data_IF_675255710301
#
_entry.id   IF_675255710301
#
_cell.length_a   1.000
_cell.length_b   1.000
_cell.length_c   1.000
_cell.angle_alpha   90.00
_cell.angle_beta   90.00
_cell.angle_gamma   90.00
#
_symmetry.space_group_name_H-M   'P 1'
#
loop_
_entity.id
_entity.type
_entity.pdbx_description
1 polymer ?
#
# COMPACT_ATOMS: atom_id res chain seq x y z
N UNK A 1 -19.75 -36.57 -1.39
CA UNK A 1 -21.50 -36.54 -1.55
C UNK A 1 -22.02 -35.12 -1.77
N UNK A 2 -22.49 -34.79 -2.54
CA UNK A 2 -23.50 -33.95 -2.78
C UNK A 2 -23.69 -32.85 -1.74
N UNK A 3 -24.57 -33.60 -0.52
CA UNK A 3 -25.04 -32.96 0.54
C UNK A 3 -24.08 -31.75 1.30
N UNK A 4 -22.37 -33.13 1.26
CA UNK A 4 -21.72 -31.88 2.27
C UNK A 4 -21.32 -30.41 1.56
N UNK A 5 -21.18 -30.62 0.26
CA UNK A 5 -20.80 -29.60 -0.61
C UNK A 5 -22.46 -28.57 -0.32
N UNK A 6 -23.27 -28.99 -0.04
CA UNK A 6 -24.45 -28.13 -0.07
C UNK A 6 -24.55 -27.09 1.67
N UNK A 7 -23.83 -28.28 2.19
CA UNK A 7 -23.45 -27.49 3.74
C UNK A 7 -22.71 -26.70 3.73
N UNK A 8 -21.46 -26.76 3.04
CA UNK A 8 -20.33 -25.32 3.34
C UNK A 8 -20.67 -24.38 2.32
N UNK A 9 -21.68 -24.39 1.33
CA UNK A 9 -22.29 -23.64 0.63
C UNK A 9 -23.31 -22.84 1.75
N UNK A 10 -23.98 -23.38 2.18
CA UNK A 10 -24.20 -22.81 3.32
C UNK A 10 -23.80 -22.28 4.46
N UNK A 11 -22.98 -22.89 4.56
CA UNK A 11 -22.07 -22.23 6.00
C UNK A 11 -21.34 -20.73 5.22
N UNK A 12 -21.25 -20.82 3.87
CA UNK A 12 -20.56 -19.37 3.23
C UNK A 12 -21.39 -18.53 3.51
N UNK A 13 -22.76 -18.47 2.87
CA UNK A 13 -23.74 -17.31 3.56
C UNK A 13 -24.55 -17.21 4.68
N UNK A 14 -23.69 -18.27 5.97
CA UNK A 14 -24.20 -17.90 6.89
C UNK A 14 -23.90 -16.63 8.13
N UNK A 15 -24.85 -15.90 8.23
CA UNK A 15 -24.79 -14.52 8.72
C UNK A 15 -24.00 -14.84 10.27
N UNK A 16 -23.13 -13.63 10.37
CA UNK A 16 -22.54 -13.87 12.50
C UNK A 16 -21.22 -14.91 11.66
N UNK A 17 -20.92 -15.60 10.73
CA UNK A 17 -19.52 -16.28 10.87
C UNK A 17 -18.41 -15.81 9.86
N UNK A 18 -18.63 -14.32 9.32
CA UNK A 18 -17.86 -13.68 8.81
C UNK A 18 -17.40 -14.50 7.10
N UNK A 19 -18.59 -15.69 6.90
CA UNK A 19 -17.34 -16.51 5.53
C UNK A 19 -17.78 -16.38 4.43
N UNK A 20 -18.67 -15.55 4.04
CA UNK A 20 -18.53 -14.32 3.06
C UNK A 20 -17.48 -13.56 2.38
N UNK A 21 -16.50 -13.60 3.00
CA UNK A 21 -15.10 -13.14 2.10
C UNK A 21 -14.22 -13.38 3.26
N UNK A 22 -12.88 -13.50 2.45
CA UNK A 22 -11.82 -14.34 2.22
C UNK A 22 -10.84 -14.02 3.68
N UNK A 23 -10.61 -15.30 4.80
CA UNK A 23 -10.07 -14.82 6.05
C UNK A 23 -9.19 -14.41 6.85
N UNK A 24 -8.19 -13.98 5.06
CA UNK A 24 -6.91 -13.20 5.54
C UNK A 24 -6.86 -12.21 4.50
N UNK A 25 -7.24 -11.83 2.96
CA UNK A 25 -7.49 -10.88 2.62
C UNK A 25 -8.91 -9.88 2.40
N UNK A 26 -9.53 -10.30 3.05
CA UNK A 26 -11.37 -10.09 2.56
C UNK A 26 -11.64 -10.05 1.32
N UNK A 27 -11.13 -10.62 0.66
CA UNK A 27 -11.67 -10.91 -0.76
C UNK A 27 -12.85 -11.87 -0.75
N UNK A 28 -14.12 -10.98 -1.73
CA UNK A 28 -15.55 -11.37 -1.17
C UNK A 28 -15.58 -13.04 -2.13
N UNK A 29 -16.62 -13.81 -1.54
CA UNK A 29 -16.69 -15.10 -2.26
C UNK A 29 -16.24 -15.94 -2.05
N UNK A 30 -15.12 -16.27 -0.78
CA UNK A 30 -14.01 -17.25 -1.05
C UNK A 30 -15.19 -18.94 -1.39
N UNK A 31 -13.93 -19.33 -2.33
CA UNK A 31 -14.34 -20.68 -2.88
C UNK A 31 -13.46 -21.72 -2.38
N UNK A 32 -12.18 -21.71 -1.49
CA UNK A 32 -11.37 -22.57 -0.69
C UNK A 32 -11.89 -22.37 0.89
N UNK A 33 -11.24 -23.67 1.16
CA UNK A 33 -11.47 -23.97 3.08
C UNK A 33 -9.90 -24.63 3.25
N UNK A 34 -9.14 -23.74 4.33
CA UNK A 34 -9.07 -24.81 5.16
C UNK A 34 -9.11 -25.25 6.39
N UNK A 35 -9.11 -27.03 6.11
CA UNK A 35 -9.94 -27.70 6.94
C UNK A 35 -9.43 -27.67 8.56
N UNK A 36 -7.63 -27.12 8.47
CA UNK A 36 -7.63 -27.92 9.58
C UNK A 36 -7.61 -26.28 10.38
N UNK A 37 -7.64 -25.39 9.74
CA UNK A 37 -7.81 -24.03 10.95
C UNK A 37 -9.36 -23.65 10.46
N UNK A 38 -9.99 -24.40 10.32
CA UNK A 38 -11.85 -23.80 10.05
C UNK A 38 -11.84 -22.76 9.39
N UNK A 39 -11.25 -22.19 8.34
CA UNK A 39 -11.60 -21.06 7.53
C UNK A 39 -11.67 -21.28 6.21
N UNK A 40 -12.58 -20.23 5.71
CA UNK A 40 -13.11 -20.00 4.16
C UNK A 40 -11.94 -18.81 3.84
N UNK A 41 -11.24 -19.11 2.71
CA UNK A 41 -10.27 -18.17 1.58
C UNK A 41 -10.90 -18.14 0.20
N UNK A 42 -9.64 -17.56 -0.29
CA UNK A 42 -9.82 -17.43 -1.93
C UNK A 42 -8.85 -18.35 -2.13
N UNK A 43 -8.74 -18.20 -3.63
CA UNK A 43 -7.84 -18.91 -3.68
C UNK A 43 -6.55 -18.36 -4.06
N UNK A 44 -6.35 -16.97 -4.14
CA UNK A 44 -5.03 -16.82 -3.82
C UNK A 44 -4.37 -17.27 -2.60
N UNK A 45 -5.77 -16.94 -1.66
CA UNK A 45 -4.87 -17.18 -0.39
C UNK A 45 -4.61 -18.44 0.11
N UNK A 46 -5.35 -19.75 -0.73
CA UNK A 46 -5.24 -21.02 -0.56
C UNK A 46 -3.81 -21.81 -1.48
N UNK A 47 -2.82 -20.67 -2.14
CA UNK A 47 -1.40 -20.81 -2.57
C UNK A 47 -0.89 -20.58 -1.38
N UNK A 48 -0.97 -19.66 -0.66
CA UNK A 48 -0.22 -19.25 0.40
C UNK A 48 -0.22 -20.66 1.12
N UNK A 49 -1.57 -20.74 2.24
CA UNK A 49 -1.85 -21.93 2.76
C UNK A 49 -0.98 -23.03 2.50
N UNK A 50 -1.00 -23.65 1.16
CA UNK A 50 -0.22 -24.74 0.49
C UNK A 50 1.33 -24.69 1.29
N UNK A 51 1.95 -23.85 1.35
CA UNK A 51 3.22 -23.91 1.23
C UNK A 51 3.71 -24.20 2.66
N UNK A 52 2.25 -24.52 4.02
CA UNK A 52 2.83 -24.96 5.52
C UNK A 52 1.81 -26.32 5.49
N UNK A 53 1.75 -26.79 5.27
CA UNK A 53 1.10 -28.36 5.27
C UNK A 53 0.87 -28.75 6.45
N UNK A 54 1.76 -28.59 7.34
CA UNK A 54 1.69 -29.10 9.02
C UNK A 54 0.81 -28.52 9.45
N UNK A 55 0.39 -27.21 9.14
CA UNK A 55 -0.81 -25.94 10.14
C UNK A 55 -1.84 -26.36 9.05
N UNK A 56 -1.73 -26.06 7.71
CA UNK A 56 -3.06 -25.67 7.09
C UNK A 56 -2.74 -26.61 5.72
N UNK A 57 -4.31 -27.13 5.89
CA UNK A 57 -4.79 -27.96 4.70
C UNK A 57 -5.89 -27.32 3.99
N UNK A 58 -5.84 -27.23 2.35
CA UNK A 58 -6.69 -27.00 1.64
C UNK A 58 -7.75 -27.19 0.93
N UNK A 59 -9.11 -27.34 0.67
CA UNK A 59 -9.21 -28.06 -0.22
C UNK A 59 -10.62 -26.99 -1.03
N UNK A 60 -11.14 -27.16 -2.28
CA UNK A 60 -11.80 -26.33 -2.99
C UNK A 60 -13.61 -27.09 -2.21
N UNK A 61 -14.00 -25.55 -1.97
CA UNK A 61 -15.24 -26.22 -1.67
C UNK A 61 -17.02 -26.65 -2.53
N UNK A 62 -16.19 -26.46 -3.95
CA UNK A 62 -16.97 -27.24 -4.69
C UNK A 62 -16.51 -27.99 -5.73
N UNK A 63 -14.72 -28.14 -5.58
CA UNK A 63 -14.78 -29.22 -6.48
C UNK A 63 -13.98 -30.57 -5.85
N UNK A 64 -13.42 -30.62 -4.52
CA UNK A 64 -12.99 -31.55 -4.22
C UNK A 64 -14.00 -32.31 -2.88
N UNK A 65 -13.98 -33.71 -2.77
CA UNK A 65 -14.55 -34.56 -1.80
C UNK A 65 -14.62 -33.99 -0.50
N UNK A 66 -15.78 -34.03 0.25
CA UNK A 66 -15.76 -33.62 1.36
C UNK A 66 -16.03 -34.88 2.43
N UNK A 67 -15.69 -35.24 3.07
CA UNK A 67 -15.74 -36.38 4.52
C UNK A 67 -17.10 -35.53 5.99
N UNK A 68 -17.67 -36.12 6.40
CA UNK A 68 -18.85 -35.39 7.38
C UNK A 68 -17.79 -34.69 8.63
N UNK A 69 -16.78 -35.65 9.13
CA UNK A 69 -16.36 -35.16 10.14
C UNK A 69 -15.26 -33.75 10.07
N UNK A 70 -14.93 -33.61 8.61
CA UNK A 70 -14.36 -32.30 8.46
C UNK A 70 -15.68 -31.41 8.09
N UNK A 71 -16.66 -31.75 7.26
CA UNK A 71 -17.71 -30.29 7.37
C UNK A 71 -18.37 -30.08 8.73
N UNK A 72 -18.36 -30.88 9.22
CA UNK A 72 -18.73 -30.62 10.89
C UNK A 72 -17.67 -29.76 11.49
N UNK A 73 -16.47 -30.60 11.49
CA UNK A 73 -15.24 -29.09 12.09
C UNK A 73 -15.08 -27.74 11.59
N UNK A 74 -15.62 -27.80 9.98
CA UNK A 74 -16.03 -26.20 9.58
C UNK A 74 -17.10 -25.53 10.05
N UNK A 75 -18.17 -26.33 10.45
CA UNK A 75 -19.79 -26.15 10.98
C UNK A 75 -19.41 -25.12 12.23
N UNK A 76 -18.47 -26.12 13.34
CA UNK A 76 -17.91 -25.63 14.31
C UNK A 76 -17.39 -24.48 14.53
N UNK A 77 -16.50 -24.04 13.37
CA UNK A 77 -15.63 -23.13 12.79
C UNK A 77 -16.17 -21.92 12.14
N UNK A 78 -15.21 -21.07 11.88
CA UNK A 78 -15.75 -19.75 10.78
C UNK A 78 -14.50 -18.97 10.60
N UNK A 79 -14.90 -17.90 10.05
CA UNK A 79 -13.68 -16.90 9.86
C UNK A 79 -13.98 -16.20 10.76
N UNK A 80 -14.64 -15.87 11.32
CA UNK A 80 -15.37 -14.43 12.53
C UNK A 80 -14.67 -15.42 14.45
N UNK A 81 -14.93 -16.57 14.01
CA UNK A 81 -14.88 -17.22 15.34
C UNK A 81 -12.44 -17.52 15.47
N UNK A 82 -12.46 -17.91 14.14
CA UNK A 82 -10.81 -17.72 13.80
C UNK A 82 -10.18 -16.81 13.88
N UNK A 83 -10.54 -15.17 13.70
CA UNK A 83 -10.24 -14.08 13.69
C UNK A 83 -9.58 -13.75 15.20
N UNK A 84 -11.08 -14.23 16.06
CA UNK A 84 -11.22 -14.12 17.39
C UNK A 84 -9.93 -14.66 18.29
N UNK A 85 -9.48 -15.38 17.41
CA UNK A 85 -8.33 -16.61 18.41
C UNK A 85 -7.22 -16.11 17.65
N UNK A 86 -6.70 -15.73 16.19
CA UNK A 86 -5.52 -15.25 15.71
C UNK A 86 -5.17 -14.14 15.49
N UNK A 87 -6.65 -12.95 16.10
CA UNK A 87 -6.40 -11.47 15.37
C UNK A 87 -6.30 -10.98 16.92
N UNK A 88 -6.37 -11.37 17.65
CA UNK A 88 -6.65 -11.03 19.24
C UNK A 88 -5.88 -10.09 19.66
N UNK A 89 -4.91 -9.24 19.29
CA UNK A 89 -3.65 -8.54 19.74
C UNK A 89 -2.98 -7.92 18.45
N UNK A 90 -4.07 -7.47 17.13
CA UNK A 90 -3.17 -7.25 16.31
C UNK A 90 -3.29 -5.58 16.39
N UNK A 91 -1.72 -4.81 16.54
CA UNK A 91 -1.35 -3.14 16.67
C UNK A 91 -1.70 -2.49 15.70
N UNK A 92 -2.79 -1.29 15.85
CA UNK A 92 -3.16 -0.71 15.19
C UNK A 92 -2.12 -0.19 13.34
N UNK A 93 -0.68 -0.54 13.56
CA UNK A 93 -0.27 -0.10 13.23
C UNK A 93 -0.08 -1.12 11.87
N UNK A 94 -0.31 -1.89 12.56
CA UNK A 94 0.00 -3.77 11.83
C UNK A 94 -0.61 -3.19 10.64
N UNK A 95 -0.05 -3.54 9.12
CA UNK A 95 -0.93 -3.50 7.99
C UNK A 95 -1.66 -4.89 7.72
N UNK A 96 -3.02 -4.73 7.49
CA UNK A 96 -3.92 -5.85 7.24
C UNK A 96 -3.99 -5.61 5.59
N UNK A 97 -3.57 -6.70 4.91
CA UNK A 97 -3.18 -6.93 3.16
C UNK A 97 -5.17 -7.01 2.85
N UNK A 98 -5.35 -6.52 2.08
CA UNK A 98 -6.73 -6.45 1.38
C UNK A 98 -6.46 -7.50 -0.26
N UNK A 99 -7.60 -7.94 -0.84
CA UNK A 99 -7.58 -8.31 -1.76
C UNK A 99 -6.99 -7.99 -3.25
N UNK A 100 -6.51 -6.97 -3.16
CA UNK A 100 -5.39 -6.33 -4.43
C UNK A 100 -3.80 -5.89 -4.31
N UNK A 101 -3.53 -6.44 -3.05
CA UNK A 101 -2.63 -6.03 -2.26
C UNK A 101 -1.31 -7.00 -3.19
N UNK A 102 -0.27 -6.79 -2.91
CA UNK A 102 0.79 -8.04 -3.34
C UNK A 102 1.10 -9.04 -2.34
N UNK A 103 1.57 -10.43 -3.13
CA UNK A 103 1.99 -11.41 -2.45
C UNK A 103 2.68 -11.71 -1.40
N UNK A 104 3.45 -10.57 -1.33
CA UNK A 104 4.56 -10.62 0.10
C UNK A 104 3.48 -10.15 1.19
N UNK A 105 2.65 -9.06 1.09
CA UNK A 105 2.12 -8.84 2.53
C UNK A 105 0.86 -9.78 2.51
N UNK A 106 0.40 -10.35 1.70
CA UNK A 106 -0.76 -11.89 1.98
C UNK A 106 -0.33 -12.85 2.68
N UNK A 107 0.72 -13.43 2.20
CA UNK A 107 1.95 -14.35 2.70
C UNK A 107 2.96 -13.82 4.06
N UNK A 108 2.77 -12.81 4.27
CA UNK A 108 3.54 -12.38 5.66
C UNK A 108 2.37 -12.33 7.05
N UNK A 109 1.43 -12.09 6.31
CA UNK A 109 -0.31 -12.05 7.07
C UNK A 109 -0.32 -13.22 7.51
N UNK A 110 -0.28 -14.45 6.52
CA UNK A 110 -0.94 -15.48 6.62
C UNK A 110 0.00 -16.11 7.85
N UNK A 111 1.00 -16.22 7.49
CA UNK A 111 2.56 -16.51 8.52
C UNK A 111 2.12 -15.60 10.00
N UNK A 112 2.30 -14.36 10.05
CA UNK A 112 2.06 -13.67 11.36
C UNK A 112 0.93 -14.50 12.03
N UNK A 113 -0.06 -14.45 11.20
CA UNK A 113 -1.57 -15.18 12.11
C UNK A 113 -1.17 -16.70 12.79
N UNK A 114 -0.94 -17.47 11.23
CA UNK A 114 -1.20 -19.59 11.89
C UNK A 114 0.24 -19.81 11.77
N UNK A 115 1.06 -19.48 11.52
CA UNK A 115 2.42 -20.11 11.80
C UNK A 115 3.20 -19.25 12.50
N UNK A 116 3.36 -18.44 13.02
CA UNK A 116 3.99 -17.72 14.14
C UNK A 116 3.10 -17.15 15.68
N UNK A 117 1.88 -17.30 14.89
CA UNK A 117 0.74 -16.69 15.97
C UNK A 117 0.97 -15.24 16.39
N UNK A 118 1.75 -14.19 16.03
CA UNK A 118 2.01 -12.99 16.95
C UNK A 118 1.01 -12.22 17.14
N UNK A 119 -0.38 -12.32 16.95
CA UNK A 119 -1.67 -12.07 17.64
C UNK A 119 -2.30 -12.56 18.51
N UNK A 120 -2.16 -13.69 18.86
CA UNK A 120 -2.87 -14.94 19.72
C UNK A 120 -2.47 -13.94 21.36
N UNK A 121 -4.05 -14.24 22.38
CA UNK A 121 -3.78 -13.62 23.09
C UNK A 121 -3.06 -14.41 24.25
N UNK A 122 -2.78 -15.74 24.40
CA UNK A 122 -2.11 -16.80 25.19
C UNK A 122 -0.31 -17.12 24.29
N UNK A 123 -0.41 -16.50 23.24
CA UNK A 123 1.28 -16.67 22.71
C UNK A 123 1.67 -16.07 23.41
N UNK A 124 3.09 -16.62 24.13
CA UNK A 124 3.95 -16.51 24.71
C UNK A 124 4.09 -14.41 24.72
N UNK A 125 4.07 -14.10 25.65
CA UNK A 125 4.36 -12.63 25.25
C UNK A 125 5.11 -12.20 24.44
N UNK A 126 5.65 -12.13 23.81
CA UNK A 126 6.09 -11.41 23.00
C UNK A 126 5.56 -9.77 23.53
N UNK A 127 5.82 -8.97 24.32
CA UNK A 127 5.07 -8.27 24.77
C UNK A 127 5.14 -7.15 23.44
N UNK A 128 4.88 -5.77 23.61
CA UNK A 128 4.79 -4.80 22.08
C UNK A 128 6.08 -4.65 22.04
N UNK A 129 7.04 -4.51 22.96
CA UNK A 129 8.52 -4.66 22.46
C UNK A 129 9.54 -5.52 21.92
N UNK A 130 8.75 -6.52 21.40
CA UNK A 130 9.81 -7.71 20.69
C UNK A 130 9.17 -7.63 19.22
N UNK A 131 7.65 -7.73 18.94
CA UNK A 131 7.73 -7.39 17.14
C UNK A 131 7.79 -6.17 17.02
N UNK A 132 8.14 -5.15 17.22
CA UNK A 132 9.06 -3.75 17.33
C UNK A 132 9.86 -3.09 18.11
N UNK A 133 11.05 -3.73 18.46
CA UNK A 133 12.11 -3.43 19.50
C UNK A 133 12.36 -1.59 19.68
N UNK A 134 11.61 -1.79 21.14
CA UNK A 134 11.69 0.06 22.02
C UNK A 134 11.63 0.96 20.80
N UNK A 135 10.70 0.83 19.59
CA UNK A 135 10.78 1.46 18.81
C UNK A 135 11.87 1.88 17.37
N UNK A 136 13.15 1.36 17.64
CA UNK A 136 14.32 1.58 17.04
C UNK A 136 14.70 0.24 16.58
N UNK A 137 15.11 0.17 15.29
CA UNK A 137 15.01 -1.16 14.02
C UNK A 137 16.48 -0.40 13.76
N UNK A 138 17.45 -1.60 13.28
CA UNK A 138 18.69 -1.57 12.79
C UNK A 138 18.60 -2.89 11.69
N UNK A 139 18.89 -2.80 10.70
CA UNK A 139 19.67 -3.94 9.86
C UNK A 139 19.91 -3.11 8.47
N UNK A 140 20.07 -4.08 7.61
CA UNK A 140 20.43 -4.27 6.03
C UNK A 140 19.63 -4.03 5.09
N UNK A 141 19.37 -3.44 4.09
CA UNK A 141 17.97 -3.32 2.92
C UNK A 141 19.32 -3.36 1.54
N UNK A 142 18.76 -3.76 0.66
CA UNK A 142 19.58 -3.82 -0.50
C UNK A 142 18.76 -2.59 -1.29
N UNK A 143 19.48 -1.62 -1.43
CA UNK A 143 18.96 -0.10 -1.93
C UNK A 143 19.04 0.17 -3.24
N UNK A 144 18.37 0.31 -4.17
CA UNK A 144 18.99 1.37 -5.59
C UNK A 144 19.58 2.43 -5.70
N UNK A 145 20.73 2.37 -6.49
CA UNK A 145 21.61 3.72 -6.04
C UNK A 145 20.93 4.86 -6.91
N UNK A 146 21.06 6.36 -6.94
CA UNK A 146 20.32 7.36 -7.51
C UNK A 146 20.45 7.32 -9.60
N UNK A 147 21.42 7.25 -9.11
CA UNK A 147 21.95 7.18 -10.97
C UNK A 147 22.29 6.30 -11.68
N UNK A 148 23.33 4.76 -10.96
CA UNK A 148 23.16 3.26 -11.02
C UNK A 148 22.08 2.80 -10.85
N UNK A 149 21.58 1.69 -11.99
CA UNK A 149 20.40 1.27 -11.68
C UNK A 149 20.87 -0.38 -10.84
N UNK A 150 21.78 0.15 -9.85
CA UNK A 150 22.14 -0.91 -8.73
C UNK A 150 21.60 -1.16 -7.91
N UNK A 151 20.98 -2.01 -7.28
CA UNK A 151 21.02 -2.61 -5.74
C UNK A 151 22.74 -3.02 -4.69
N UNK A 152 22.61 -1.65 -3.86
CA UNK A 152 23.80 -2.27 -2.91
C UNK A 152 22.80 -2.30 -1.63
N UNK A 153 23.92 -3.44 -0.38
CA UNK A 153 23.67 -3.36 0.47
C UNK A 153 23.85 -2.05 1.30
N UNK A 154 22.99 -1.10 2.28
CA UNK A 154 23.09 -0.07 2.96
C UNK A 154 21.96 -0.57 4.47
N UNK A 155 23.25 0.31 5.32
CA UNK A 155 22.53 -0.43 6.77
C UNK A 155 21.40 1.35 6.98
N UNK A 156 20.61 0.83 7.44
CA UNK A 156 19.10 1.72 7.74
C UNK A 156 19.02 1.31 9.34
N UNK A 157 18.83 2.39 9.88
CA UNK A 157 18.46 2.92 11.27
C UNK A 157 17.16 3.64 11.20
N UNK A 158 16.08 3.07 12.30
CA UNK A 158 14.76 3.66 12.53
C UNK A 158 15.01 4.04 13.77
N UNK A 159 14.73 5.43 14.13
CA UNK A 159 14.58 5.81 15.61
C UNK A 159 13.44 6.08 15.80
N UNK A 160 12.61 5.60 15.92
CA UNK A 160 10.70 5.65 16.44
C UNK A 160 10.71 6.91 17.12
N UNK A 161 11.44 6.85 18.72
CA UNK A 161 11.38 7.94 19.12
C UNK A 161 11.24 9.29 18.68
N UNK A 162 12.32 9.62 18.57
CA UNK A 162 12.86 10.48 17.76
C UNK A 162 12.62 10.70 16.00
N UNK A 163 11.84 9.88 15.87
CA UNK A 163 10.83 10.39 14.52
C UNK A 163 11.97 10.43 13.11
N UNK A 164 13.08 9.58 13.06
CA UNK A 164 13.95 9.81 12.22
C UNK A 164 14.41 8.19 11.46
N UNK A 165 14.32 8.09 10.31
CA UNK A 165 14.93 7.16 9.49
C UNK A 165 16.32 7.82 8.94
N UNK A 166 17.31 7.17 9.23
CA UNK A 166 19.15 7.04 8.74
C UNK A 166 19.39 6.05 8.08
N UNK A 167 20.27 6.01 6.95
CA UNK A 167 20.93 4.97 5.88
C UNK A 167 21.89 5.62 6.10
N UNK A 168 23.12 4.36 5.48
CA UNK A 168 24.42 4.86 5.85
C UNK A 168 25.25 3.99 4.71
N UNK A 169 26.30 4.49 3.64
CA UNK A 169 26.57 4.04 2.71
C UNK A 169 27.64 2.88 2.78
N UNK A 170 28.55 2.93 4.01
CA UNK A 170 28.88 1.96 4.50
C UNK A 170 29.27 1.60 6.10
N UNK A 171 29.10 0.41 6.66
CA UNK A 171 29.20 -0.03 8.18
C UNK A 171 29.53 0.81 8.84
N UNK A 172 31.19 1.18 8.73
CA UNK A 172 31.54 2.35 9.33
C UNK A 172 32.19 3.33 8.38
N UNK A 173 31.67 4.44 9.07
CA UNK A 173 31.98 6.38 8.38
C UNK A 173 30.84 7.29 9.14
N UNK A 174 31.77 8.46 8.69
CA UNK A 174 32.03 9.84 9.41
C UNK A 174 30.29 10.35 9.79
N UNK A 175 29.18 9.32 9.23
CA UNK A 175 27.67 9.88 9.58
C UNK A 175 26.52 9.16 8.55
N UNK A 176 25.44 9.20 9.17
CA UNK A 176 24.14 9.08 8.05
C UNK A 176 24.60 9.69 6.64
N UNK A 177 24.33 9.05 5.60
CA UNK A 177 24.20 9.65 4.07
C UNK A 177 23.16 10.75 3.95
N UNK A 178 21.86 10.11 4.73
CA UNK A 178 20.50 11.10 4.83
C UNK A 178 20.20 10.64 6.10
N UNK A 179 19.35 11.68 6.70
CA UNK A 179 18.52 11.66 7.57
C UNK A 179 17.41 12.34 7.15
N UNK A 180 16.14 11.08 7.37
CA UNK A 180 14.75 11.27 7.05
C UNK A 180 14.21 11.62 8.15
N UNK A 181 13.44 12.75 7.94
CA UNK A 181 11.72 12.49 9.05
C UNK A 181 10.68 11.75 9.24
N UNK A 182 10.39 11.14 10.04
CA UNK A 182 8.87 10.08 9.90
C UNK A 182 7.92 11.21 9.85
N UNK A 183 7.92 12.37 9.71
CA UNK A 183 6.59 13.27 9.46
C UNK A 183 5.88 13.38 8.35
N UNK A 184 6.91 12.91 6.80
CA UNK A 184 6.66 13.48 5.75
C UNK A 184 6.92 11.90 4.72
N UNK A 185 7.82 11.15 5.39
CA UNK A 185 7.60 9.45 4.79
C UNK A 185 6.60 8.98 4.83
N UNK A 186 6.89 8.74 3.23
CA UNK A 186 5.76 7.10 3.30
C UNK A 186 6.15 5.75 2.66
N UNK A 187 5.73 5.24 2.79
CA UNK A 187 6.12 3.62 2.56
C UNK A 187 4.91 2.69 1.37
N UNK A 188 5.12 2.08 0.48
CA UNK A 188 4.32 1.13 -0.29
C UNK A 188 5.14 0.56 -0.90
N UNK A 189 4.97 -1.10 -0.90
CA UNK A 189 5.34 -2.46 -1.93
C UNK A 189 4.92 -1.82 -3.04
N UNK A 190 5.91 -1.76 -4.06
CA UNK A 190 5.71 -1.62 -5.50
C UNK A 190 6.82 -2.54 -6.20
N UNK A 191 6.54 -4.01 -5.81
CA UNK A 191 6.93 -5.52 -6.59
C UNK A 191 7.55 -5.44 -7.97
N UNK A 192 6.07 -5.25 -8.41
CA UNK A 192 6.45 -5.27 -9.93
C UNK A 192 7.14 -4.03 -10.45
N UNK A 193 6.82 -2.99 -10.30
CA UNK A 193 7.60 -1.20 -10.49
C UNK A 193 9.06 -2.25 -10.40
N UNK A 194 9.57 -3.08 -8.83
CA UNK A 194 10.92 -2.59 -8.85
C UNK A 194 11.62 -4.20 -9.11
N UNK A 195 10.60 -5.04 -9.83
CA UNK A 195 11.54 -5.84 -10.62
C UNK A 195 11.89 -7.16 -9.46
N UNK A 196 11.17 -6.83 -8.19
CA UNK A 196 11.17 -7.91 -6.86
C UNK A 196 10.46 -7.83 -6.20
N UNK A 197 10.14 -9.00 -5.87
CA UNK A 197 8.63 -9.98 -4.86
C UNK A 197 8.97 -8.99 -3.69
N UNK A 198 9.94 -8.15 -3.29
CA UNK A 198 9.96 -7.89 -2.01
C UNK A 198 10.46 -6.42 -2.27
N UNK A 199 9.96 -5.92 -3.23
CA UNK A 199 10.01 -4.33 -3.51
C UNK A 199 9.55 -3.13 -2.52
N UNK A 200 9.86 -2.89 -1.58
CA UNK A 200 9.46 -1.67 -1.15
C UNK A 200 9.99 -0.20 -1.72
N UNK A 201 9.37 0.82 -1.97
CA UNK A 201 9.16 2.55 -2.28
C UNK A 201 8.97 3.09 -1.44
N UNK A 202 9.96 3.85 -0.85
CA UNK A 202 10.07 4.71 0.39
C UNK A 202 9.88 6.21 0.09
N UNK A 203 9.38 7.16 0.63
CA UNK A 203 9.13 8.12 -0.36
C UNK A 203 9.19 9.40 0.72
N UNK A 204 9.76 10.76 0.94
CA UNK A 204 9.90 11.70 1.42
C UNK A 204 10.09 12.75 0.60
N UNK A 205 9.65 14.01 1.21
CA UNK A 205 10.06 15.06 1.08
C UNK A 205 11.49 16.05 1.46
N UNK A 206 12.26 16.59 0.12
CA UNK A 206 13.53 17.12 0.24
C UNK A 206 13.60 18.46 -0.76
N UNK A 207 13.68 19.28 0.08
CA UNK A 207 14.48 20.22 -0.71
C UNK A 207 13.29 20.75 -1.87
N UNK A 208 11.68 20.48 -1.17
CA UNK A 208 10.51 21.07 -2.10
C UNK A 208 10.01 20.01 -2.99
N UNK A 209 11.11 18.54 -2.85
CA UNK A 209 10.41 17.43 -4.09
C UNK A 209 10.15 16.19 -2.86
N UNK A 210 9.60 15.28 -3.75
CA UNK A 210 9.54 14.07 -3.82
C UNK A 210 10.72 13.10 -3.66
N UNK A 211 11.69 12.75 -2.52
CA UNK A 211 12.49 11.56 -2.80
C UNK A 211 11.88 10.20 -3.04
N UNK A 212 12.87 9.63 -4.10
CA UNK A 212 12.06 7.97 -3.93
C UNK A 212 13.37 7.32 -3.38
N UNK A 213 13.02 6.15 -2.49
CA UNK A 213 14.01 5.21 -1.85
C UNK A 213 13.37 3.66 -2.76
N UNK A 214 14.17 3.51 -3.23
CA UNK A 214 13.35 1.68 -3.81
C UNK A 214 14.27 0.58 -3.05
N UNK A 215 13.95 -0.04 -2.12
CA UNK A 215 14.89 -0.93 -0.97
C UNK A 215 13.88 -2.60 -1.24
N UNK A 216 14.69 -3.15 -1.06
CA UNK A 216 14.03 -4.36 -1.04
C UNK A 216 14.93 -5.37 0.43
N UNK A 217 14.34 -7.17 0.51
CA UNK A 217 15.44 -7.86 1.59
C UNK A 217 14.96 -9.07 1.28
N UNK A 218 15.70 -9.66 0.84
CA UNK A 218 15.52 -11.31 0.38
C UNK A 218 15.06 -11.85 1.51
N UNK A 219 14.49 -11.63 2.90
CA UNK A 219 13.82 -12.19 3.14
C UNK A 219 12.28 -11.41 3.34
N UNK A 220 11.14 -12.29 2.75
CA UNK A 220 9.61 -11.33 2.85
C UNK A 220 9.54 -10.99 4.02
N UNK A 221 9.59 -11.66 5.36
CA UNK A 221 9.60 -11.21 6.45
C UNK A 221 10.06 -9.92 7.21
N UNK A 222 11.26 -9.89 6.99
CA UNK A 222 12.50 -8.73 7.43
C UNK A 222 11.87 -7.36 6.89
N UNK A 223 11.27 -7.51 5.05
CA UNK A 223 10.87 -6.38 4.66
C UNK A 223 9.67 -6.04 5.40
N UNK A 224 8.57 -6.89 5.56
CA UNK A 224 7.34 -6.42 5.71
C UNK A 224 7.24 -6.15 7.52
N UNK A 225 8.00 -6.42 8.05
CA UNK A 225 9.37 -6.08 9.29
C UNK A 225 9.25 -4.55 9.57
N UNK A 226 10.12 -4.37 8.41
CA UNK A 226 10.59 -3.29 8.10
C UNK A 226 9.53 -1.92 7.95
N UNK A 227 8.52 -2.29 7.03
CA UNK A 227 7.54 -1.48 6.34
C UNK A 227 6.25 -1.71 7.96
N UNK A 228 5.90 -2.74 8.68
CA UNK A 228 5.32 -2.01 9.78
C UNK A 228 5.96 -1.72 11.14
N UNK A 229 7.00 -1.29 11.18
CA UNK A 229 8.26 -1.00 12.11
C UNK A 229 7.95 1.24 11.50
N UNK A 230 8.28 1.27 10.24
CA UNK A 230 7.92 2.28 10.00
C UNK A 230 6.48 2.88 9.96
N UNK A 231 5.74 2.14 9.89
CA UNK A 231 4.19 1.92 10.19
C UNK A 231 3.95 2.44 11.84
N UNK A 232 4.72 1.90 12.39
CA UNK A 232 4.72 2.27 13.96
C UNK A 232 5.47 3.64 14.45
N UNK A 233 6.03 3.79 13.98
CA UNK A 233 6.72 4.93 14.18
C UNK A 233 5.70 6.07 13.44
N UNK A 234 5.42 6.38 11.95
CA UNK A 234 3.92 6.98 11.39
C UNK A 234 3.21 7.16 12.71
N UNK A 235 2.97 6.13 13.31
CA UNK A 235 1.35 6.66 13.74
C UNK A 235 2.10 6.98 15.21
N UNK A 236 2.76 6.72 15.83
CA UNK A 236 3.35 7.59 17.51
C UNK A 236 3.60 8.93 16.89
N UNK A 237 4.09 9.44 15.57
CA UNK A 237 4.35 10.87 15.77
C UNK A 237 2.74 11.51 15.34
N UNK A 238 2.10 10.34 14.02
CA UNK A 238 0.91 11.09 13.98
C UNK A 238 -0.18 11.70 15.65
N UNK A 239 -0.36 10.68 16.34
CA UNK A 239 -0.19 10.65 17.53
C UNK A 239 -0.16 11.60 18.59
N UNK A 240 1.30 12.32 18.26
CA UNK A 240 1.86 13.17 18.91
C UNK A 240 1.63 14.83 17.81
N UNK A 241 1.91 14.48 16.72
CA UNK A 241 0.96 15.98 16.31
C UNK A 241 -0.26 16.41 15.83
N UNK A 242 -0.85 15.13 16.24
CA UNK A 242 -2.30 15.40 16.59
C UNK A 242 -3.18 14.76 17.51
N UNK A 243 -3.12 14.93 18.91
CA UNK A 243 -3.41 14.20 20.50
C UNK A 243 -5.36 14.30 20.13
N UNK A 244 -6.18 15.38 19.48
CA UNK A 244 -7.24 14.86 19.66
C UNK A 244 -8.00 14.26 18.57
N UNK A 245 -7.10 13.60 17.64
CA UNK A 245 -7.98 13.11 16.81
C UNK A 245 -7.77 11.37 17.13
N UNK A 246 -9.04 10.56 17.62
CA UNK A 246 -8.88 9.14 17.60
C UNK A 246 -8.15 8.40 16.83
N UNK A 247 -7.30 7.55 17.33
CA UNK A 247 -6.57 6.06 16.92
C UNK A 247 -6.93 6.14 15.26
N UNK A 248 -8.63 5.70 15.59
CA UNK A 248 -9.33 5.36 14.06
C UNK A 248 -8.91 6.35 12.94
N UNK A 249 -9.05 7.56 13.09
CA UNK A 249 -8.53 8.37 12.45
C UNK A 249 -7.59 8.79 11.79
N UNK A 250 -6.27 8.22 12.64
CA UNK A 250 -5.15 8.55 12.44
C UNK A 250 -4.15 7.07 11.62
N UNK A 251 -4.80 6.08 11.66
CA UNK A 251 -4.57 4.93 11.16
C UNK A 251 -4.39 4.55 9.54
N UNK A 252 -5.63 5.19 9.08
CA UNK A 252 -5.57 5.49 7.63
C UNK A 252 -4.12 6.46 7.38
N UNK A 253 -3.51 7.12 7.60
CA UNK A 253 -3.23 8.70 7.52
C UNK A 253 -1.53 7.74 7.61
N UNK A 254 -1.38 6.85 8.28
CA UNK A 254 0.09 6.14 8.48
C UNK A 254 1.29 6.20 7.21
N UNK A 255 0.76 5.34 6.04
CA UNK A 255 0.78 4.99 4.97
C UNK A 255 -0.16 5.20 3.87
N UNK A 256 0.72 5.58 2.64
CA UNK A 256 -0.28 5.81 1.67
C UNK A 256 -0.26 4.89 0.39
N UNK A 257 -0.69 4.46 -0.25
CA UNK A 257 -0.86 3.62 -1.77
C UNK A 257 -1.70 5.02 -2.76
N UNK A 258 -0.74 4.77 -3.74
CA UNK A 258 -1.09 5.34 -4.72
C UNK A 258 -2.35 4.97 -5.73
N UNK A 259 -3.47 5.53 -6.31
CA UNK A 259 -4.32 5.31 -6.06
C UNK A 259 -4.76 4.49 -7.36
N UNK A 260 -3.72 5.33 -8.68
CA UNK A 260 -4.09 5.10 -9.69
C UNK A 260 -2.01 5.71 -9.92
N UNK A 261 -1.26 4.32 -11.33
CA UNK A 261 -0.04 4.73 -11.70
C UNK A 261 0.16 3.98 -12.94
N UNK A 262 0.46 4.59 -13.75
CA UNK A 262 0.72 4.83 -15.43
C UNK A 262 1.69 5.37 -15.95
N UNK A 263 1.63 5.30 -17.61
CA UNK A 263 2.11 6.29 -18.36
C UNK A 263 0.96 7.09 -19.10
N UNK A 264 0.97 8.20 -19.13
CA UNK A 264 0.61 9.04 -20.16
C UNK A 264 1.77 10.16 -21.02
N UNK A 265 0.99 10.91 -21.64
CA UNK A 265 2.11 12.13 -22.36
C UNK A 265 1.34 13.51 -21.98
N UNK A 266 2.32 14.23 -21.92
CA UNK A 266 1.86 15.77 -21.42
C UNK A 266 2.92 16.81 -22.07
N UNK A 267 2.09 17.63 -22.47
CA UNK A 267 3.04 18.71 -23.19
C UNK A 267 3.34 19.73 -22.34
N UNK A 268 4.11 21.37 -22.22
CA UNK A 268 4.32 21.89 -21.58
C UNK A 268 3.33 22.99 -21.12
N UNK A 269 3.69 24.06 -20.57
CA UNK A 269 2.76 24.91 -20.15
C UNK A 269 2.04 26.03 -21.63
N UNK A 270 3.02 25.92 -22.44
CA UNK A 270 2.75 26.81 -23.73
C UNK A 270 1.57 26.29 -24.55
N UNK A 271 1.25 24.67 -24.14
CA UNK A 271 0.84 23.51 -24.96
C UNK A 271 0.81 23.37 -26.28
N UNK A 272 2.40 24.23 -27.01
CA UNK A 272 2.95 23.81 -27.99
C UNK A 272 4.18 23.43 -27.76
N UNK A 273 4.71 22.91 -27.22
CA UNK A 273 6.09 22.14 -26.54
C UNK A 273 5.40 20.60 -27.45
N UNK A 274 6.78 19.76 -27.48
CA UNK A 274 6.00 18.32 -28.41
C UNK A 274 5.55 17.83 -26.66
N UNK A 275 4.89 16.64 -27.14
CA UNK A 275 4.56 16.02 -25.95
C UNK A 275 5.65 14.71 -25.43
N UNK A 276 5.42 14.56 -24.41
CA UNK A 276 6.31 13.66 -23.16
C UNK A 276 5.70 12.79 -23.19
N UNK A 277 6.32 11.38 -23.10
CA UNK A 277 5.64 9.90 -22.21
C UNK A 277 6.33 10.16 -20.71
N UNK A 278 5.37 10.19 -19.99
CA UNK A 278 5.31 10.00 -18.23
C UNK A 278 5.24 9.04 -17.41
N UNK A 279 6.06 8.75 -16.71
CA UNK A 279 5.17 7.77 -15.73
C UNK A 279 4.75 8.74 -14.58
N UNK A 280 3.07 8.48 -14.30
CA UNK A 280 2.47 9.36 -13.08
C UNK A 280 2.19 8.12 -12.22
N UNK A 281 2.36 9.11 -11.09
CA UNK A 281 1.45 8.45 -9.39
C UNK A 281 0.18 9.14 -9.51
N UNK A 282 -0.56 9.07 -8.90
CA UNK A 282 -1.59 9.61 -8.21
C UNK A 282 -1.62 9.33 -6.62
N UNK A 283 -1.20 10.58 -5.87
CA UNK A 283 -1.51 10.12 -4.13
C UNK A 283 -2.59 11.18 -3.83
N UNK A 284 -3.96 10.34 -3.14
CA UNK A 284 -5.08 10.64 -3.13
C UNK A 284 -4.79 11.85 -2.03
N UNK A 285 -4.24 11.33 -0.73
CA UNK A 285 -4.07 12.10 0.64
C UNK A 285 -3.21 13.12 0.67
N UNK A 286 -2.26 13.60 -0.12
CA UNK A 286 -1.46 14.56 -0.64
C UNK A 286 -2.08 15.49 -1.52
N UNK A 287 -3.50 15.12 -2.39
CA UNK A 287 -3.68 15.49 -3.55
C UNK A 287 -2.92 15.74 -5.08
N UNK A 288 -1.91 14.66 -4.82
CA UNK A 288 -1.09 15.43 -5.92
C UNK A 288 -0.95 14.24 -6.83
N UNK A 289 -0.70 14.97 -8.51
CA UNK A 289 -0.38 13.76 -9.53
C UNK A 289 1.38 14.15 -10.02
N UNK A 290 2.12 13.28 -9.30
CA UNK A 290 3.73 13.10 -9.15
C UNK A 290 3.89 12.98 -10.93
N UNK A 291 4.95 13.16 -11.41
CA UNK A 291 5.35 12.81 -12.80
C UNK A 291 6.95 12.30 -12.90
N UNK A 292 7.29 11.53 -13.62
CA UNK A 292 8.90 11.43 -13.79
C UNK A 292 9.00 10.74 -15.01
N UNK A 293 10.38 10.67 -15.30
CA UNK A 293 10.81 10.46 -16.55
C UNK A 293 10.29 8.94 -17.27
N UNK A 294 11.01 8.13 -15.90
CA UNK A 294 11.03 7.08 -15.63
C UNK A 294 10.71 6.87 -14.50
N UNK A 295 9.89 5.50 -14.10
CA UNK A 295 8.74 5.28 -12.76
C UNK A 295 10.05 4.62 -11.71
N UNK A 296 11.41 4.52 -11.92
CA UNK A 296 12.17 4.16 -10.99
C UNK A 296 13.26 5.55 -10.61
N UNK A 297 12.89 6.95 -11.59
CA UNK A 297 13.71 7.63 -10.77
C UNK A 297 13.46 8.01 -9.48
N UNK A 298 14.49 8.92 -9.03
CA UNK A 298 14.94 9.51 -7.51
C UNK A 298 14.12 10.28 -7.18
N UNK A 299 13.84 11.34 -7.86
CA UNK A 299 12.99 12.61 -7.95
C UNK A 299 12.18 12.57 -9.16
N UNK A 300 10.98 13.12 -8.69
CA UNK A 300 9.55 13.77 -9.40
C UNK A 300 10.34 15.09 -10.77
N UNK A 301 9.62 14.68 -11.75
CA UNK A 301 9.78 15.72 -12.89
C UNK A 301 8.86 17.41 -12.27
N UNK A 302 8.00 16.54 -11.84
CA UNK A 302 7.25 18.06 -11.20
C UNK A 302 5.86 17.47 -10.61
N UNK A 303 5.00 18.22 -10.39
CA UNK A 303 3.73 17.57 -9.70
C UNK A 303 2.42 18.65 -10.04
N UNK A 304 1.35 18.30 -10.14
CA UNK A 304 0.16 19.13 -9.91
C UNK A 304 -0.29 18.67 -9.12
N UNK A 305 -0.89 19.54 -7.71
CA UNK A 305 -2.00 19.58 -6.82
C UNK A 305 -3.63 19.62 -7.44
N UNK A 306 -4.24 18.83 -6.78
CA UNK A 306 -5.70 18.89 -7.18
C UNK A 306 -6.70 19.28 -6.27
N UNK A 307 -6.85 20.62 -6.48
CA UNK A 307 -7.58 21.30 -5.05
C UNK A 307 -9.20 20.77 -5.44
N UNK A 308 -10.10 21.96 -4.99
CA UNK A 308 -11.64 21.41 -5.30
C UNK A 308 -12.24 22.22 -6.33
N UNK A 309 -13.19 21.92 -6.74
CA UNK A 309 -14.32 23.01 -7.61
C UNK A 309 -13.95 24.03 -7.22
N UNK A 310 -14.52 24.96 -5.89
CA UNK A 310 -14.60 25.86 -5.71
C UNK A 310 -13.09 26.77 -5.74
N UNK A 311 -11.97 26.01 -5.42
CA UNK A 311 -11.06 26.15 -5.73
C UNK A 311 -10.64 26.87 -7.37
N UNK A 312 -11.48 26.37 -7.98
CA UNK A 312 -11.10 26.44 -9.38
C UNK A 312 -10.06 25.69 -10.12
N UNK A 313 -10.40 24.09 -9.85
CA UNK A 313 -9.80 22.87 -10.29
C UNK A 313 -10.90 22.32 -10.92
N UNK A 314 -11.17 21.33 -12.00
CA UNK A 314 -11.75 20.64 -12.77
C UNK A 314 -10.76 19.58 -13.59
N UNK A 315 -11.58 18.81 -14.00
CA UNK A 315 -10.94 17.44 -14.71
C UNK A 315 -12.02 17.50 -16.07
N UNK A 316 -11.69 17.49 -17.26
CA UNK A 316 -12.76 17.19 -18.40
C UNK A 316 -11.81 16.02 -19.40
N UNK A 317 -12.98 15.07 -19.78
CA UNK A 317 -12.74 14.11 -20.88
C UNK A 317 -12.50 14.77 -22.11
N UNK A 318 -11.53 15.62 -22.60
CA UNK A 318 -11.47 16.68 -23.63
C UNK A 318 -9.76 16.72 -23.97
N UNK A 319 -9.49 16.98 -25.06
CA UNK A 319 -8.42 17.56 -25.85
C UNK A 319 -8.91 19.53 -26.12
N UNK A 320 -8.27 20.16 -25.63
CA UNK A 320 -8.34 21.78 -26.49
C UNK A 320 -8.14 21.94 -27.97
N UNK A 321 -8.79 22.53 -28.37
CA UNK A 321 -9.02 22.94 -30.27
C UNK A 321 -7.59 23.68 -29.97
N UNK A 322 -7.07 22.33 -31.30
CA UNK A 322 -5.73 23.06 -31.81
C UNK A 322 -4.40 22.35 -31.07
N UNK A 323 -4.63 21.10 -30.76
CA UNK A 323 -3.69 20.65 -29.52
C UNK A 323 -3.08 19.33 -30.92
N UNK A 324 -1.72 19.44 -31.30
CA UNK A 324 -1.04 18.57 -32.53
C UNK A 324 0.54 17.77 -31.44
N UNK A 325 0.84 17.01 -32.29
CA UNK A 325 2.14 16.66 -31.49
C UNK A 325 1.72 14.95 -30.83
N UNK A 326 0.67 14.91 -30.20
CA UNK A 326 0.21 13.79 -29.04
C UNK A 326 0.20 12.43 -30.30
N UNK A 327 0.71 11.48 -29.97
CA UNK A 327 0.68 10.10 -30.54
C UNK A 327 -0.63 9.67 -29.81
N UNK A 328 -0.83 9.44 -28.80
CA UNK A 328 -2.27 8.95 -27.95
C UNK A 328 -3.12 9.98 -27.91
N UNK A 329 -4.49 9.01 -27.92
CA UNK A 329 -5.98 10.00 -29.04
C UNK A 329 -6.62 10.08 -27.66
N UNK A 330 -6.54 9.24 -26.61
CA UNK A 330 -7.75 9.32 -25.22
C UNK A 330 -7.23 10.36 -24.42
N UNK A 331 -7.55 11.60 -24.59
CA UNK A 331 -7.53 12.64 -24.04
C UNK A 331 -7.80 12.87 -22.53
N UNK A 332 -7.30 14.04 -21.97
CA UNK A 332 -7.47 14.66 -20.20
C UNK A 332 -7.48 15.99 -20.19
N UNK A 333 -7.99 16.90 -19.73
CA UNK A 333 -7.41 17.85 -19.17
C UNK A 333 -7.85 18.37 -17.69
N UNK A 334 -6.47 18.40 -16.68
CA UNK A 334 -6.93 19.03 -15.52
C UNK A 334 -6.99 20.60 -15.40
N UNK A 335 -7.52 20.97 -14.99
CA UNK A 335 -7.66 22.73 -15.54
C UNK A 335 -7.08 22.81 -13.68
N UNK A 336 -6.64 24.06 -13.22
CA UNK A 336 -6.03 24.42 -12.58
C UNK A 336 -6.18 26.05 -12.36
N UNK A 337 -6.13 27.03 -11.20
CA UNK A 337 -6.18 28.14 -11.52
C UNK A 337 -5.04 28.51 -12.05
N UNK A 338 -3.57 28.43 -11.94
CA UNK A 338 -2.67 28.80 -12.78
C UNK A 338 -2.55 28.67 -14.41
N UNK A 339 -3.21 27.19 -14.69
CA UNK A 339 -2.71 26.64 -15.69
C UNK A 339 -3.74 25.15 -16.19
N UNK A 340 -3.67 24.80 -17.17
CA UNK A 340 -4.64 23.56 -18.03
C UNK A 340 -3.35 22.82 -17.95
N UNK A 341 -3.18 21.52 -17.92
CA UNK A 341 -2.77 20.83 -18.06
C UNK A 341 -3.58 19.56 -18.61
N UNK A 342 -2.67 19.26 -19.94
CA UNK A 342 -3.45 18.05 -21.31
C UNK A 342 -2.45 17.25 -21.41
N UNK A 343 -3.19 16.35 -21.23
CA UNK A 343 -2.43 15.14 -21.21
C UNK A 343 -3.46 13.78 -22.06
N UNK A 344 -2.63 12.81 -22.45
CA UNK A 344 -3.44 11.79 -23.97
C UNK A 344 -2.85 10.17 -23.01
N UNK A 345 -3.56 9.74 -23.13
CA UNK A 345 -3.43 7.66 -22.47
C UNK A 345 -3.20 6.97 -23.76
N UNK A 346 -3.15 5.99 -23.65
CA UNK A 346 -2.75 5.03 -24.14
C UNK A 346 -3.93 4.28 -24.93
N UNK A 347 -4.89 3.83 -23.92
CA UNK A 347 -5.97 3.89 -24.46
C UNK A 347 -7.60 4.46 -23.72
N UNK A 348 -8.87 3.91 -24.33
CA UNK A 348 -9.74 5.14 -23.68
C UNK A 348 -10.11 3.94 -22.31
N UNK A 349 -9.39 2.99 -22.06
CA UNK A 349 -9.64 1.67 -20.81
C UNK A 349 -8.83 3.15 -19.79
N UNK A 350 -7.47 3.40 -19.73
CA UNK A 350 -6.57 4.26 -19.12
C UNK A 350 -6.80 5.20 -18.88
N UNK A 351 -7.88 5.82 -19.79
CA UNK A 351 -8.38 7.34 -19.64
C UNK A 351 -9.44 7.42 -18.47
N UNK A 352 -10.39 6.48 -18.94
CA UNK A 352 -11.45 6.08 -17.67
C UNK A 352 -11.00 6.17 -16.41
N UNK A 353 -10.01 5.15 -16.49
CA UNK A 353 -9.68 5.20 -14.78
C UNK A 353 -8.97 5.58 -14.42
N UNK A 354 -7.73 6.73 -15.34
CA UNK A 354 -7.79 7.79 -14.67
C UNK A 354 -9.04 9.14 -14.51
N UNK A 355 -9.40 9.52 -15.24
CA UNK A 355 -10.81 10.04 -14.96
C UNK A 355 -11.03 9.89 -13.75
N UNK A 356 -11.68 8.54 -13.48
CA UNK A 356 -12.18 7.85 -12.41
C UNK A 356 -11.71 8.33 -11.39
N UNK A 357 -10.31 8.29 -11.38
CA UNK A 357 -9.22 8.41 -9.96
C UNK A 357 -9.32 9.73 -9.78
N UNK A 358 -8.75 10.56 -10.32
CA UNK A 358 -8.34 12.01 -10.36
C UNK A 358 -9.80 12.80 -9.71
N UNK A 359 -11.11 12.54 -10.66
CA UNK A 359 -12.50 12.72 -10.13
C UNK A 359 -12.55 12.64 -8.44
N UNK A 360 -12.34 11.38 -8.48
CA UNK A 360 -12.58 10.84 -6.81
C UNK A 360 -11.45 11.30 -5.87
N UNK A 361 -10.55 12.26 -6.26
CA UNK A 361 -9.71 12.96 -5.67
C UNK A 361 -10.04 14.43 -5.49
N UNK A 362 -10.64 14.70 -6.53
CA UNK A 362 -11.26 15.99 -6.72
C UNK A 362 -12.35 16.19 -6.14
N UNK A 363 -13.19 15.69 -5.69
CA UNK A 363 -14.61 15.58 -5.33
C UNK A 363 -14.70 15.10 -3.59
N UNK A 364 -13.66 14.88 -3.34
CA UNK A 364 -13.45 14.41 -2.01
C UNK A 364 -12.86 15.30 -1.47
N UNK A 365 -13.55 15.89 0.03
CA UNK A 365 -13.39 16.88 0.89
C UNK A 365 -12.13 17.10 1.28
N UNK A 366 -11.66 18.54 1.43
CA UNK A 366 -10.18 18.73 1.52
C UNK A 366 -10.14 18.34 3.78
N UNK A 367 -8.96 17.41 4.06
CA UNK A 367 -9.13 17.33 5.15
C UNK A 367 -8.60 17.83 5.85
N UNK A 368 -8.56 18.51 7.15
CA UNK A 368 -7.94 19.41 8.53
C UNK A 368 -6.24 19.33 8.04
N UNK A 369 -5.50 18.25 7.79
CA UNK A 369 -3.95 17.88 7.06
C UNK A 369 -3.89 18.55 5.39
N UNK A 370 -4.95 18.62 4.77
CA UNK A 370 -5.03 19.28 3.51
C UNK A 370 -4.99 20.76 3.57
N UNK A 371 -5.44 21.50 4.74
CA UNK A 371 -5.33 22.75 5.19
C UNK A 371 -3.98 22.65 5.63
N UNK A 372 -3.81 22.12 6.57
CA UNK A 372 -1.91 22.20 7.03
C UNK A 372 -0.83 22.03 6.53
N UNK A 373 -1.07 21.24 5.29
CA UNK A 373 0.15 21.22 4.25
C UNK A 373 0.42 22.36 2.73
N UNK A 374 -0.99 23.22 2.91
CA UNK A 374 -1.43 24.58 1.96
C UNK A 374 -0.75 25.71 2.54
N UNK A 375 -0.57 25.45 3.85
CA UNK A 375 0.64 26.83 4.91
C UNK A 375 1.83 26.13 5.22
N UNK A 376 2.64 24.91 4.80
CA UNK A 376 3.95 24.82 4.55
C UNK A 376 4.37 25.12 3.07
N UNK A 377 3.73 24.72 2.18
CA UNK A 377 4.05 24.33 1.05
C UNK A 377 4.02 26.36 0.01
N UNK A 378 3.61 26.97 0.69
CA UNK A 378 3.54 28.50 -0.11
C UNK A 378 5.05 28.57 0.45
N UNK A 379 6.19 28.15 -0.21
CA UNK A 379 7.36 29.32 -0.72
C UNK A 379 7.17 30.42 -0.62
N UNK A 380 7.26 31.85 0.10
CA UNK A 380 7.29 32.96 -0.28
C UNK A 380 7.93 33.31 -2.25
N UNK A 381 7.03 34.44 -2.85
CA UNK A 381 7.24 34.40 -3.84
C UNK A 381 8.78 35.12 -4.29
#
# INVERSE_FOLDING_TARGET
CERNKKRLLELLQRAGTGNAHCADCGEPDPDWASYKLGIFICLNCSGVHRNFPAISKVKSVRLDFWEDSIVEFMTHNGNLRVKAKYEARVPAFYYVPQANDCLVLKEQWIRAKYERQEFMADGKTISPPALVGQGNREGFLWKRGRDNAQFLKRRFVLLAREGLLKYYTKEEGKGPKAVISIKDLNATFQTEKIGNPHGLQITYRREGHVRNLFVYHESGKEIVDWFNALRAARLQYLKMAFPELPESELVPLITRNYVKQGFMEKTGPKQTEPFKKRWFALDSQERRLLYYKNPLDAFEQGQVFIGSNEQGYDIYEDLPKGIRGNHWKAGLTIVTPQRKFVFTCPTEKEQREWLRSLRDVLYRPLTPLNHLSKTQGLGKP
#
